data_IF_263947668077
#
_entry.id   IF_263947668077
#
_cell.length_a   1.000
_cell.length_b   1.000
_cell.length_c   1.000
_cell.angle_alpha   90.00
_cell.angle_beta   90.00
_cell.angle_gamma   90.00
#
_symmetry.space_group_name_H-M   'P 1'
#
loop_
_entity.id
_entity.type
_entity.pdbx_description
1 polymer ?
#
# COMPACT_ATOMS: atom_id res chain seq x y z
N UNK A 1 12.71 -10.18 25.86
CA UNK A 1 12.09 -10.91 24.91
C UNK A 1 10.66 -10.21 24.38
N UNK A 2 10.55 -9.08 23.25
CA UNK A 2 9.53 -8.63 22.89
C UNK A 2 8.93 -9.38 21.92
N UNK A 3 7.94 -10.30 21.92
CA UNK A 3 7.53 -11.14 20.74
C UNK A 3 6.92 -10.14 19.80
N UNK A 4 7.11 -10.37 18.21
CA UNK A 4 6.79 -9.88 16.87
C UNK A 4 5.31 -10.34 16.97
N UNK A 5 4.73 -10.76 17.73
CA UNK A 5 2.96 -11.60 17.46
C UNK A 5 2.22 -11.28 17.09
N UNK A 6 1.28 -10.94 16.03
CA UNK A 6 -0.13 -10.07 16.17
C UNK A 6 -0.86 -10.78 16.62
N UNK A 7 -1.72 -9.56 17.62
CA UNK A 7 -2.65 -9.69 18.35
C UNK A 7 -4.23 -10.02 17.52
N UNK A 8 -4.60 -10.00 16.32
CA UNK A 8 -5.14 -9.70 15.35
C UNK A 8 -4.90 -10.46 14.42
N UNK A 9 -5.44 -11.36 13.57
CA UNK A 9 -5.37 -11.79 12.50
C UNK A 9 -6.46 -12.24 11.43
N UNK A 10 -7.05 -11.39 10.19
CA UNK A 10 -8.21 -11.99 9.68
C UNK A 10 -7.62 -12.46 8.62
N UNK A 11 -8.61 -13.29 8.12
CA UNK A 11 -8.32 -13.43 6.16
C UNK A 11 -9.76 -13.47 5.31
N UNK A 12 -9.89 -13.13 4.37
CA UNK A 12 -11.20 -12.70 3.67
C UNK A 12 -10.64 -12.91 2.23
N UNK A 13 -11.60 -13.99 1.38
CA UNK A 13 -11.97 -13.80 0.43
C UNK A 13 -12.15 -12.32 -0.49
N UNK A 14 -11.74 -12.38 -1.69
CA UNK A 14 -12.02 -11.62 -2.36
C UNK A 14 -12.61 -11.56 -3.84
N UNK A 15 -13.34 -10.25 -4.67
CA UNK A 15 -13.84 -10.91 -6.02
C UNK A 15 -13.06 -10.06 -6.66
N UNK A 16 -12.29 -10.37 -8.17
CA UNK A 16 -11.45 -8.89 -8.52
C UNK A 16 -12.89 -7.83 -8.98
N UNK A 17 -11.83 -6.73 -8.69
CA UNK A 17 -12.44 -5.50 -9.59
C UNK A 17 -11.63 -4.64 -10.48
N UNK A 18 -12.24 -3.99 -11.90
CA UNK A 18 -11.54 -3.28 -12.27
C UNK A 18 -11.03 -2.33 -12.38
N UNK A 19 -11.21 -1.60 -11.14
CA UNK A 19 -10.88 -0.31 -11.09
C UNK A 19 -9.20 -0.08 -11.00
N UNK A 20 -8.45 1.49 -11.74
CA UNK A 20 -7.08 1.41 -11.53
C UNK A 20 -6.29 0.93 -10.57
N UNK A 21 -6.68 1.14 -9.47
CA UNK A 21 -6.19 1.50 -7.92
C UNK A 21 -6.81 0.41 -7.17
N UNK A 22 -7.56 -0.45 -7.83
CA UNK A 22 -8.50 -1.14 -6.68
C UNK A 22 -7.59 -2.73 -6.19
N UNK A 23 -7.68 -2.13 -4.65
CA UNK A 23 -7.12 -3.39 -3.61
C UNK A 23 -7.58 -4.94 -4.23
N UNK A 24 -9.04 -5.18 -4.22
CA UNK A 24 -9.89 -6.64 -4.72
C UNK A 24 -9.02 -7.32 -6.04
N UNK A 25 -8.20 -8.08 -5.65
CA UNK A 25 -8.17 -9.36 -6.86
C UNK A 25 -8.95 -10.22 -6.56
N UNK A 26 -8.78 -11.30 -7.51
CA UNK A 26 -9.16 -12.31 -6.87
C UNK A 26 -8.53 -13.41 -6.30
N UNK A 27 -8.07 -12.97 -4.99
CA UNK A 27 -7.61 -13.62 -4.09
C UNK A 27 -7.73 -13.37 -2.46
N UNK A 28 -6.88 -13.65 -1.81
CA UNK A 28 -7.05 -13.80 -0.21
C UNK A 28 -6.02 -12.39 0.39
N UNK A 29 -7.53 -11.75 1.29
CA UNK A 29 -6.36 -10.48 2.06
C UNK A 29 -6.57 -11.02 3.30
N UNK A 30 -5.10 -10.75 3.74
CA UNK A 30 -4.65 -10.88 5.25
C UNK A 30 -4.67 -9.92 5.88
N UNK A 31 -5.11 -9.42 7.25
CA UNK A 31 -5.08 -8.13 8.11
C UNK A 31 -3.87 -8.84 9.64
N UNK A 32 -2.94 -8.40 9.90
CA UNK A 32 -2.75 -8.22 11.14
C UNK A 32 -2.54 -7.03 11.54
N UNK A 33 -2.37 -7.29 12.60
CA UNK A 33 -2.36 -6.05 14.15
C UNK A 33 -1.04 -6.32 14.76
N UNK A 34 0.34 -5.59 14.51
CA UNK A 34 1.44 -6.02 15.57
C UNK A 34 1.52 -4.74 17.03
N UNK A 35 1.46 -5.34 17.73
CA UNK A 35 2.26 -4.44 18.72
C UNK A 35 3.60 -3.55 18.86
N UNK A 36 3.41 -2.78 17.61
CA UNK A 36 5.19 -2.40 17.56
C UNK A 36 5.83 -1.39 18.29
N UNK A 37 5.23 -0.70 19.42
CA UNK A 37 4.90 0.65 19.87
C UNK A 37 6.43 0.28 20.81
N UNK A 38 6.63 -0.03 20.91
CA UNK A 38 7.93 -0.59 22.01
C UNK A 38 9.05 -1.15 21.53
N UNK A 39 9.24 -0.52 20.39
CA UNK A 39 10.33 -0.94 18.75
C UNK A 39 11.25 0.11 18.62
N UNK A 40 11.97 0.49 18.35
CA UNK A 40 12.88 1.61 17.83
C UNK A 40 12.11 1.66 16.48
N UNK A 41 12.51 3.13 15.66
CA UNK A 41 11.72 3.32 14.58
C UNK A 41 12.51 2.79 13.18
N UNK A 42 14.11 2.55 13.76
CA UNK A 42 14.50 1.69 12.55
C UNK A 42 14.35 0.30 12.46
N UNK A 43 13.54 -0.12 13.41
CA UNK A 43 13.55 -1.74 13.17
C UNK A 43 11.89 -1.57 12.99
N UNK A 44 11.16 -0.70 12.94
CA UNK A 44 9.65 -1.07 12.52
C UNK A 44 9.79 -0.34 11.05
N UNK A 45 10.87 0.21 10.34
CA UNK A 45 10.57 0.75 9.11
C UNK A 45 11.32 -0.34 8.64
N UNK A 46 12.12 -1.25 8.60
CA UNK A 46 13.27 -2.82 8.42
C UNK A 46 12.19 -3.93 8.65
N UNK A 47 11.48 -3.88 9.30
CA UNK A 47 10.23 -5.10 9.56
C UNK A 47 9.25 -4.84 8.36
N UNK A 48 8.87 -3.37 7.90
CA UNK A 48 7.78 -3.35 7.02
C UNK A 48 8.48 -2.76 5.56
N UNK A 49 9.74 -2.59 5.77
CA UNK A 49 10.23 -3.29 4.35
C UNK A 49 10.36 -4.64 3.73
N UNK A 50 10.69 -5.26 4.81
CA UNK A 50 11.14 -7.20 4.83
C UNK A 50 9.62 -7.24 4.50
N UNK A 51 8.40 -6.92 4.50
CA UNK A 51 6.74 -7.30 4.41
C UNK A 51 6.75 -6.90 3.09
N UNK A 52 6.86 -5.26 2.39
CA UNK A 52 6.76 -5.49 1.38
C UNK A 52 6.82 -5.95 0.47
N UNK A 53 8.83 -6.31 0.75
CA UNK A 53 8.97 -7.41 -0.20
C UNK A 53 8.38 -8.82 -0.58
N UNK A 54 8.27 -9.06 0.84
CA UNK A 54 7.82 -10.84 0.50
C UNK A 54 6.04 -10.34 0.17
N UNK A 55 5.63 -9.32 -0.14
CA UNK A 55 4.07 -9.14 -0.56
C UNK A 55 4.27 -9.13 -2.05
N UNK A 56 5.65 -8.52 -2.60
CA UNK A 56 5.71 -8.29 -3.90
C UNK A 56 6.49 -9.28 -4.81
N UNK A 57 6.86 -10.64 -3.77
CA UNK A 57 7.60 -11.80 -4.22
C UNK A 57 6.40 -12.58 -5.06
N UNK A 58 5.40 -12.42 -4.44
CA UNK A 58 4.26 -13.47 -4.67
C UNK A 58 2.91 -12.57 -5.30
N UNK A 59 3.34 -10.90 -5.58
CA UNK A 59 2.62 -10.28 -6.77
C UNK A 59 1.12 -9.95 -5.77
N UNK A 60 1.96 -9.88 -4.88
CA UNK A 60 0.57 -8.90 -4.07
C UNK A 60 0.74 -7.72 -3.88
N UNK A 61 -0.67 -7.12 -2.80
CA UNK A 61 -0.63 -5.65 -2.82
C UNK A 61 -0.74 -4.87 -1.76
N UNK A 62 -1.17 -4.20 -0.88
CA UNK A 62 -1.22 -3.95 0.03
C UNK A 62 -2.66 -2.52 -0.30
N UNK A 63 -3.41 -2.51 1.05
CA UNK A 63 -4.33 -1.57 0.97
C UNK A 63 -4.27 -0.01 1.32
N UNK A 64 -4.20 0.97 0.22
CA UNK A 64 -3.80 1.96 0.51
C UNK A 64 -3.91 2.62 1.54
N UNK A 65 -5.02 2.56 1.75
CA UNK A 65 -5.92 3.12 2.74
C UNK A 65 -5.34 2.72 4.37
N UNK A 66 -4.78 1.51 4.40
CA UNK A 66 -4.22 1.14 5.67
C UNK A 66 -2.65 0.93 5.93
N UNK A 67 -2.14 1.53 4.90
CA UNK A 67 -0.76 1.62 5.37
C UNK A 67 0.23 2.83 5.18
N UNK A 68 0.50 3.69 6.17
CA UNK A 68 0.70 4.75 6.04
C UNK A 68 2.65 4.85 5.66
N UNK A 69 2.95 3.64 5.52
CA UNK A 69 4.39 3.82 5.14
C UNK A 69 4.43 2.52 3.94
N UNK A 70 4.39 3.01 2.78
CA UNK A 70 3.90 2.76 1.37
C UNK A 70 5.20 3.57 0.90
N UNK A 71 5.87 2.76 0.46
CA UNK A 71 6.69 3.40 -0.50
C UNK A 71 6.61 3.68 -2.06
N UNK A 72 6.94 5.06 -2.62
CA UNK A 72 6.17 5.15 -4.37
C UNK A 72 6.91 3.72 -5.08
N UNK A 73 8.23 3.26 -4.92
CA UNK A 73 8.31 2.58 -5.49
C UNK A 73 7.78 1.26 -5.42
N UNK A 74 7.43 0.91 -4.34
CA UNK A 74 6.59 -0.68 -4.16
C UNK A 74 4.97 -0.02 -4.54
N UNK A 75 4.90 1.19 -4.21
CA UNK A 75 3.29 1.29 -4.87
C UNK A 75 3.37 1.01 -5.88
N UNK A 76 4.17 1.71 -6.60
CA UNK A 76 4.15 1.47 -8.57
C UNK A 76 4.57 0.24 -8.97
N UNK A 77 5.20 -0.79 -8.18
CA UNK A 77 4.64 -2.43 -8.92
C UNK A 77 4.12 -2.99 -8.28
N UNK A 78 2.87 -2.49 -7.32
CA UNK A 78 1.82 -3.02 -6.62
C UNK A 78 0.52 -2.38 -7.66
N UNK A 79 0.57 -1.46 -7.91
CA UNK A 79 -0.62 -0.67 -8.72
C UNK A 79 -0.24 0.09 -10.32
N UNK A 80 0.38 -1.10 -10.93
CA UNK A 80 1.03 -0.48 -12.35
C UNK A 80 -0.12 0.71 -13.04
N UNK A 81 -1.08 0.26 -13.27
CA UNK A 81 -1.96 0.84 -13.45
C UNK A 81 -2.40 2.57 -12.89
N UNK A 82 -1.71 2.70 -12.36
CA UNK A 82 -1.77 4.54 -11.60
C UNK A 82 -1.12 5.37 -12.36
N UNK A 83 -1.07 5.23 -13.82
CA UNK A 83 -0.58 5.64 -14.66
C UNK A 83 -2.10 6.11 -15.58
N UNK A 84 -2.81 5.16 -15.73
CA UNK A 84 -4.01 6.23 -15.68
C UNK A 84 -4.73 6.95 -14.92
N UNK A 85 -4.59 6.73 -13.71
CA UNK A 85 -5.14 8.02 -12.33
C UNK A 85 -3.94 9.08 -12.98
N UNK A 86 -2.85 8.69 -13.46
CA UNK A 86 -2.16 10.52 -13.55
C UNK A 86 -2.96 10.87 -14.74
N UNK A 87 -2.69 10.18 -15.85
CA UNK A 87 -3.52 10.75 -17.11
C UNK A 87 -4.98 11.31 -16.92
N UNK A 88 -5.64 10.81 -15.96
CA UNK A 88 -6.92 11.14 -15.87
C UNK A 88 -7.03 12.47 -14.91
N UNK A 89 -6.04 12.75 -13.92
CA UNK A 89 -5.62 13.84 -13.12
C UNK A 89 -5.19 14.96 -13.77
N UNK A 90 -4.59 14.78 -14.97
CA UNK A 90 -3.79 16.12 -15.61
C UNK A 90 -5.43 16.26 -16.78
N UNK A 91 -5.70 15.68 -17.38
CA UNK A 91 -7.08 15.80 -17.69
C UNK A 91 -8.21 16.68 -17.33
N UNK A 92 -8.53 15.87 -15.97
CA UNK A 92 -9.53 16.78 -15.26
C UNK A 92 -9.71 17.39 -14.08
N UNK A 93 -7.82 17.43 -13.78
CA UNK A 93 -7.31 18.43 -12.19
C UNK A 93 -6.37 19.17 -13.04
N UNK A 94 -6.24 19.97 -13.88
CA UNK A 94 -5.04 20.31 -14.61
C UNK A 94 -3.83 21.47 -13.65
N UNK A 95 -5.25 22.23 -12.55
CA UNK A 95 -4.25 23.46 -11.54
C UNK A 95 -4.32 22.09 -10.34
N UNK A 96 -4.40 21.21 -10.22
CA UNK A 96 -4.21 20.54 -9.20
C UNK A 96 -5.10 20.73 -7.78
N UNK A 97 -5.90 21.32 -7.61
CA UNK A 97 -6.78 20.90 -7.05
C UNK A 97 -6.69 20.07 -6.02
N UNK A 98 -7.31 18.73 -6.36
CA UNK A 98 -7.31 17.35 -5.64
C UNK A 98 -6.31 17.29 -5.09
N UNK A 99 -5.57 17.34 -4.44
CA UNK A 99 -3.98 17.15 -3.41
C UNK A 99 -4.08 16.58 -2.48
N UNK A 100 -3.38 15.80 -2.21
CA UNK A 100 -3.27 15.31 -0.65
C UNK A 100 -1.74 14.88 -0.57
N UNK A 101 -1.14 14.69 0.56
CA UNK A 101 -0.22 13.99 0.90
C UNK A 101 0.55 12.80 0.20
N UNK A 102 -0.55 12.10 0.42
CA UNK A 102 -0.97 10.60 -0.39
C UNK A 102 -0.44 10.66 -2.06
N UNK A 103 -0.97 11.74 -2.63
CA UNK A 103 -0.98 11.91 -4.29
C UNK A 103 0.53 12.75 -4.46
N UNK A 104 1.23 13.92 -3.64
CA UNK A 104 2.46 14.06 -3.96
C UNK A 104 3.50 12.83 -3.87
N UNK A 105 3.49 11.63 -2.79
CA UNK A 105 3.77 11.15 -2.12
C UNK A 105 4.04 9.90 -3.13
N UNK A 106 3.17 9.26 -3.50
CA UNK A 106 2.77 8.30 -4.33
C UNK A 106 2.45 8.49 -5.98
N UNK A 107 1.73 9.76 -6.56
CA UNK A 107 1.78 9.72 -7.82
C UNK A 107 2.51 10.44 -8.54
N UNK A 108 2.40 11.73 -7.99
CA UNK A 108 3.05 12.96 -8.81
C UNK A 108 4.67 12.51 -8.18
N UNK A 109 5.90 13.11 -9.32
CA UNK A 109 7.03 12.99 -9.46
C UNK A 109 7.51 14.33 -8.49
N UNK A 110 8.30 14.60 -7.62
CA UNK A 110 8.57 16.21 -6.66
C UNK A 110 9.88 16.65 -7.21
#
# INVERSE_FOLDING_TARGET
SHRRQPWICGVKRHKSDSSYLSFSGDGLSITMNFPLNNFKKLDREKYSEELLDTILEFNGKVYLSKHSFLSKWAFQKMYPEYKKILELKTKYDPEQLFYSDATKRLLIDS
#
